data_IF_714579535764
#
_entry.id   IF_714579535764
#
_cell.length_a   1.000
_cell.length_b   1.000
_cell.length_c   1.000
_cell.angle_alpha   90.00
_cell.angle_beta   90.00
_cell.angle_gamma   90.00
#
_symmetry.space_group_name_H-M   'P 1'
#
loop_
_entity.id
_entity.type
_entity.pdbx_description
1 polymer ?
#
# COMPACT_ATOMS: atom_id res chain seq x y z
N UNK A 1 21.40 24.41 3.14
CA UNK A 1 21.11 23.16 2.18
C UNK A 1 20.90 21.58 3.22
N UNK A 2 20.32 21.40 3.84
CA UNK A 2 19.60 19.97 3.93
C UNK A 2 18.36 19.43 3.84
N UNK A 3 17.93 19.16 2.52
CA UNK A 3 16.72 19.07 1.77
C UNK A 3 16.73 17.24 1.95
N UNK A 4 17.31 16.61 2.42
CA UNK A 4 17.28 15.01 2.40
C UNK A 4 15.88 15.00 3.13
N UNK A 5 15.26 15.36 4.24
CA UNK A 5 14.36 14.99 5.18
C UNK A 5 12.83 14.71 4.33
N UNK A 6 12.32 15.34 2.98
CA UNK A 6 11.48 15.02 2.32
C UNK A 6 11.79 13.71 1.83
N UNK A 7 12.69 13.30 1.12
CA UNK A 7 13.34 12.41 0.16
C UNK A 7 13.18 11.37 0.95
N UNK A 8 14.09 11.04 2.17
CA UNK A 8 13.95 9.91 3.55
C UNK A 8 12.44 9.27 3.77
N UNK A 9 11.62 10.37 4.39
CA UNK A 9 10.25 10.03 4.43
C UNK A 9 9.38 9.24 3.27
N UNK A 10 9.70 10.07 1.48
CA UNK A 10 8.62 9.30 0.43
C UNK A 10 9.32 7.82 0.24
N UNK A 11 11.52 7.49 0.84
CA UNK A 11 11.77 6.18 0.61
C UNK A 11 11.33 5.33 2.01
N UNK A 12 11.03 5.75 3.05
CA UNK A 12 10.62 4.90 4.20
C UNK A 12 9.11 4.79 3.76
N UNK A 13 8.13 5.74 3.29
CA UNK A 13 6.73 4.85 3.20
C UNK A 13 6.31 4.02 1.44
N UNK A 14 7.69 4.46 0.70
CA UNK A 14 7.46 3.58 -0.72
C UNK A 14 7.69 2.41 0.25
N UNK A 15 8.77 1.79 0.79
CA UNK A 15 9.36 1.14 1.71
C UNK A 15 8.82 0.06 2.67
N UNK A 16 7.72 0.35 3.50
CA UNK A 16 6.37 0.18 3.80
C UNK A 16 5.74 -0.60 3.01
N UNK A 17 5.26 0.36 2.31
CA UNK A 17 4.46 -0.44 1.42
C UNK A 17 4.36 -1.36 0.40
N UNK A 18 6.05 -1.46 0.05
CA UNK A 18 6.30 -2.39 -0.58
C UNK A 18 6.25 -3.46 0.46
N UNK A 19 6.70 -3.55 1.85
CA UNK A 19 6.68 -4.55 2.46
C UNK A 19 5.32 -5.42 3.13
N UNK A 20 4.33 -4.55 2.65
CA UNK A 20 2.91 -4.74 3.24
C UNK A 20 2.28 -5.00 2.09
N UNK A 21 2.29 -5.54 0.72
CA UNK A 21 2.44 -5.93 -0.44
C UNK A 21 3.28 -7.20 -0.36
N UNK A 22 4.17 -7.56 -0.48
CA UNK A 22 5.31 -8.63 0.64
C UNK A 22 4.59 -9.45 1.45
N UNK A 23 4.53 -9.07 2.07
CA UNK A 23 3.29 -9.91 3.41
C UNK A 23 2.28 -10.28 2.93
N UNK A 24 1.49 -10.04 2.23
CA UNK A 24 -0.12 -10.90 1.56
C UNK A 24 0.78 -12.10 0.75
N UNK A 25 1.46 -11.58 0.00
CA UNK A 25 2.49 -12.69 -1.06
C UNK A 25 2.69 -13.82 0.10
N UNK A 26 3.56 -13.76 0.80
CA UNK A 26 4.45 -14.82 1.40
C UNK A 26 2.90 -15.34 2.68
N UNK A 27 2.00 -14.67 3.10
CA UNK A 27 1.19 -14.88 4.02
C UNK A 27 -0.41 -15.93 3.42
N UNK A 28 -0.19 -15.69 1.51
CA UNK A 28 -1.20 -16.28 0.52
C UNK A 28 -1.07 -18.31 1.25
N UNK A 29 -0.08 -18.60 0.73
CA UNK A 29 0.55 -20.09 1.09
C UNK A 29 -0.42 -20.59 2.20
N UNK A 30 0.07 -19.62 3.44
CA UNK A 30 -0.50 -20.31 4.80
C UNK A 30 -1.97 -20.21 4.90
N UNK A 31 -3.01 -19.29 4.10
CA UNK A 31 -4.17 -19.28 4.01
C UNK A 31 -4.76 -19.97 3.29
N UNK A 32 -3.97 -20.50 2.34
CA UNK A 32 -4.46 -21.37 1.12
C UNK A 32 -4.35 -22.89 2.34
N UNK A 33 -3.26 -23.03 2.94
CA UNK A 33 -3.20 -24.31 3.52
C UNK A 33 -4.54 -24.07 4.74
N UNK A 34 -4.73 -22.94 5.68
CA UNK A 34 -5.02 -22.78 6.69
C UNK A 34 -6.91 -23.31 6.92
N UNK A 35 -7.14 -22.37 5.30
CA UNK A 35 -9.10 -22.46 4.76
C UNK A 35 -9.50 -23.02 3.87
N UNK A 36 -8.07 -24.34 3.31
CA UNK A 36 -8.29 -25.17 2.12
C UNK A 36 -9.04 -24.12 0.77
N UNK A 37 -8.39 -23.37 0.44
CA UNK A 37 -8.76 -22.45 -0.32
C UNK A 37 -8.30 -22.82 -2.22
N UNK A 38 -9.33 -22.29 -2.51
CA UNK A 38 -8.86 -22.69 -4.45
C UNK A 38 -7.62 -21.52 -4.89
N UNK A 39 -6.57 -22.30 -5.51
CA UNK A 39 -6.22 -21.29 -6.55
C UNK A 39 -6.93 -19.71 -6.67
N UNK A 40 -8.23 -20.17 -7.73
CA UNK A 40 -8.73 -18.90 -7.66
C UNK A 40 -9.31 -18.12 -6.73
N UNK A 41 -9.41 -18.63 -5.44
CA UNK A 41 -9.64 -17.77 -4.11
C UNK A 41 -8.53 -16.79 -3.80
N UNK A 42 -7.48 -17.68 -3.48
CA UNK A 42 -5.90 -17.04 -3.60
C UNK A 42 -5.99 -15.69 -4.49
N UNK A 43 -6.16 -16.19 -5.92
CA UNK A 43 -6.29 -14.87 -7.32
C UNK A 43 -7.00 -14.17 -6.80
N UNK A 44 -8.25 -13.97 -6.47
CA UNK A 44 -9.40 -13.00 -5.76
C UNK A 44 -8.75 -12.12 -4.34
N UNK A 45 -7.88 -12.51 -3.85
CA UNK A 45 -7.55 -11.83 -2.42
C UNK A 45 -6.36 -11.08 -3.15
N UNK A 46 -5.08 -11.52 -4.15
CA UNK A 46 -4.65 -10.06 -4.55
C UNK A 46 -5.32 -9.49 -5.58
N UNK A 47 -6.39 -9.99 -5.85
CA UNK A 47 -7.15 -8.66 -6.89
C UNK A 47 -7.90 -8.18 -6.41
N UNK A 48 -8.27 -8.47 -5.25
CA UNK A 48 -9.21 -7.77 -4.13
C UNK A 48 -7.76 -6.55 -3.45
N UNK A 49 -6.85 -7.02 -2.61
CA UNK A 49 -5.83 -6.10 -2.11
C UNK A 49 -5.29 -5.30 -3.23
N UNK A 50 -4.78 -5.64 -4.69
CA UNK A 50 -4.62 -4.66 -5.61
C UNK A 50 -5.87 -3.67 -6.12
N UNK A 51 -7.06 -3.91 -6.36
CA UNK A 51 -8.25 -3.06 -6.77
C UNK A 51 -8.21 -2.04 -4.92
N UNK A 52 -8.52 -2.63 -3.93
CA UNK A 52 -8.43 -1.56 -2.93
C UNK A 52 -7.36 -0.73 -2.65
N UNK A 53 -6.32 -1.05 -3.24
CA UNK A 53 -4.99 -0.52 -2.94
C UNK A 53 -5.00 0.81 -4.03
N UNK A 54 -5.24 0.43 -5.46
CA UNK A 54 -5.39 1.10 -6.51
C UNK A 54 -7.12 2.35 -6.27
N UNK A 55 -8.08 1.78 -5.50
CA UNK A 55 -8.35 2.74 -5.60
C UNK A 55 -8.40 3.95 -4.05
N UNK A 56 -7.69 3.35 -3.15
CA UNK A 56 -7.29 4.40 -2.07
C UNK A 56 -5.93 5.08 -2.52
N UNK A 57 -5.76 4.86 -3.19
CA UNK A 57 -4.07 5.52 -4.05
C UNK A 57 -4.74 6.80 -5.06
N UNK A 58 -5.92 6.36 -5.75
CA UNK A 58 -6.53 7.66 -6.72
C UNK A 58 -7.01 8.39 -5.67
N UNK A 59 -8.16 8.37 -4.48
CA UNK A 59 -8.56 8.97 -3.88
C UNK A 59 -7.76 9.58 -2.83
N UNK A 60 -6.76 8.95 -2.52
CA UNK A 60 -5.57 10.01 -2.00
C UNK A 60 -4.72 10.58 -3.24
N UNK A 61 -4.31 10.29 -4.15
CA UNK A 61 -3.70 11.40 -5.20
C UNK A 61 -4.65 12.28 -5.25
N UNK A 62 -5.75 12.13 -5.82
CA UNK A 62 -6.90 13.26 -6.35
C UNK A 62 -6.89 14.06 -4.63
N UNK A 63 -7.16 13.99 -3.66
CA UNK A 63 -7.25 14.34 -2.38
C UNK A 63 -5.85 15.19 -2.66
N UNK A 64 -4.88 14.90 -2.77
CA UNK A 64 -3.12 15.54 -2.33
C UNK A 64 -2.85 16.57 -3.58
N UNK A 65 -3.53 16.53 -4.72
CA UNK A 65 -3.80 17.51 -6.04
C UNK A 65 -4.82 18.70 -5.40
N UNK A 66 -6.07 18.54 -4.35
CA UNK A 66 -6.88 19.52 -4.22
C UNK A 66 -5.90 20.00 -2.74
N UNK A 67 -5.87 19.65 -1.61
CA UNK A 67 -4.98 20.02 -0.49
C UNK A 67 -3.81 20.05 -0.29
N UNK A 68 -2.70 20.08 -1.45
CA UNK A 68 -1.76 19.97 -1.29
C UNK A 68 -0.71 18.91 -0.76
N UNK A 69 0.36 18.20 -2.02
CA UNK A 69 1.41 17.38 -1.37
C UNK A 69 2.03 17.33 0.13
N UNK A 70 1.99 18.49 0.56
CA UNK A 70 2.54 18.51 1.98
C UNK A 70 1.82 18.31 2.89
N UNK A 71 0.36 18.39 2.85
CA UNK A 71 -0.43 18.60 3.82
C UNK A 71 -1.14 17.03 3.85
N UNK A 72 -1.61 16.17 3.10
CA UNK A 72 -1.43 14.95 2.93
C UNK A 72 -0.29 14.12 3.34
N UNK A 73 1.13 14.30 2.78
CA UNK A 73 1.94 13.44 3.32
C UNK A 73 2.02 13.99 5.36
N UNK A 74 1.86 14.99 5.83
CA UNK A 74 1.68 15.23 7.07
C UNK A 74 0.64 13.72 7.61
N UNK A 75 -0.67 14.45 6.93
CA UNK A 75 -1.53 13.69 7.47
C UNK A 75 -1.80 12.21 7.31
N UNK A 76 -0.94 11.37 6.44
CA UNK A 76 -0.40 10.10 6.85
C UNK A 76 0.38 9.34 7.41
N UNK A 77 1.45 10.60 8.43
CA UNK A 77 2.44 10.65 8.93
C UNK A 77 2.08 10.82 10.30
N UNK A 78 0.79 11.64 10.77
CA UNK A 78 0.91 12.01 12.10
C UNK A 78 0.26 10.98 12.36
#
# INVERSE_FOLDING_TARGET
MRTWGPLAAVSLGTFMLLLDVTIVIVALPDMAAALHASLSDLQWVIDGYALALAALLLGVGAAADVFGRRRLNVIGTA
#
